data_IF_258175067611
#
_entry.id   IF_258175067611
#
_cell.length_a   1.000
_cell.length_b   1.000
_cell.length_c   1.000
_cell.angle_alpha   90.00
_cell.angle_beta   90.00
_cell.angle_gamma   90.00
#
_symmetry.space_group_name_H-M   'P 1'
#
loop_
_entity.id
_entity.type
_entity.pdbx_description
1 polymer ?
#
# COMPACT_ATOMS: atom_id res chain seq x y z
N UNK A 1 30.73 -12.66 -53.86
CA UNK A 1 31.15 -11.14 -53.05
C UNK A 1 30.34 -11.75 -52.43
N UNK A 2 30.88 -12.51 -50.88
CA UNK A 2 30.12 -12.28 -49.64
C UNK A 2 30.55 -11.32 -48.44
N UNK A 3 29.10 -10.63 -48.53
CA UNK A 3 29.04 -9.42 -47.91
C UNK A 3 29.16 -9.63 -45.93
N UNK A 4 29.81 -9.74 -45.78
CA UNK A 4 29.89 -9.67 -44.32
C UNK A 4 29.41 -8.42 -43.21
N UNK A 5 28.18 -8.44 -43.10
CA UNK A 5 27.76 -7.60 -42.32
C UNK A 5 28.57 -7.42 -40.92
N UNK A 6 29.77 -7.08 -40.89
CA UNK A 6 30.02 -6.32 -39.80
C UNK A 6 29.31 -5.54 -39.16
N UNK A 7 28.36 -6.02 -38.29
CA UNK A 7 27.70 -4.64 -37.36
C UNK A 7 28.32 -3.83 -36.63
N UNK A 8 28.40 -2.81 -37.65
CA UNK A 8 29.44 -1.50 -36.62
C UNK A 8 28.47 -1.05 -35.16
N UNK A 9 28.95 -1.70 -33.92
CA UNK A 9 28.40 -1.45 -32.94
C UNK A 9 28.73 -0.17 -32.46
N UNK A 10 28.50 0.90 -32.85
CA UNK A 10 28.96 2.01 -32.84
C UNK A 10 27.58 2.83 -32.51
N UNK A 11 27.11 2.50 -30.79
CA UNK A 11 26.68 2.57 -30.03
C UNK A 11 26.95 3.91 -29.64
N UNK A 12 26.33 4.78 -30.45
CA UNK A 12 26.38 6.54 -29.72
C UNK A 12 26.61 6.47 -28.36
N UNK A 13 27.63 7.35 -27.50
CA UNK A 13 28.17 7.63 -26.58
C UNK A 13 27.28 7.88 -25.27
N UNK A 14 26.14 8.39 -25.83
CA UNK A 14 24.70 8.76 -25.15
C UNK A 14 23.82 7.55 -24.50
N UNK A 15 24.16 6.37 -25.55
CA UNK A 15 23.31 5.04 -24.88
C UNK A 15 24.69 3.84 -24.22
N UNK A 16 25.18 4.77 -23.40
CA UNK A 16 26.26 3.04 -22.58
C UNK A 16 25.06 2.75 -21.82
N UNK A 17 24.74 1.00 -22.47
CA UNK A 17 23.94 0.24 -21.13
C UNK A 17 24.90 -0.47 -20.32
N UNK A 18 25.89 -0.50 -20.43
CA UNK A 18 26.63 -1.26 -19.28
C UNK A 18 26.82 -0.79 -17.89
N UNK A 19 26.63 0.62 -17.92
CA UNK A 19 25.77 1.38 -16.47
C UNK A 19 24.42 1.13 -16.28
N UNK A 20 23.46 0.91 -16.70
CA UNK A 20 22.51 0.69 -16.44
C UNK A 20 21.41 -0.28 -15.40
N UNK A 21 21.29 -0.23 -14.51
CA UNK A 21 20.78 -0.83 -14.02
C UNK A 21 19.69 -1.55 -14.37
N UNK A 22 19.62 -3.29 -14.30
CA UNK A 22 18.81 -4.63 -15.33
C UNK A 22 17.43 -4.43 -14.01
N UNK A 23 16.54 -3.04 -14.18
CA UNK A 23 15.55 -3.55 -13.35
C UNK A 23 14.54 -4.72 -13.65
N UNK A 24 14.28 -5.85 -13.73
CA UNK A 24 13.58 -6.88 -13.51
C UNK A 24 12.02 -6.25 -13.89
N UNK A 25 11.90 -6.19 -15.25
CA UNK A 25 10.03 -5.92 -15.58
C UNK A 25 9.75 -6.65 -16.23
N UNK A 26 8.92 -8.01 -14.97
CA UNK A 26 8.40 -9.15 -15.69
C UNK A 26 7.22 -9.43 -14.27
N UNK A 27 6.14 -10.16 -14.28
CA UNK A 27 5.63 -10.97 -13.44
C UNK A 27 6.07 -11.06 -12.60
N UNK A 28 5.38 -11.58 -11.13
CA UNK A 28 6.29 -11.58 -9.97
C UNK A 28 6.99 -10.71 -9.47
N UNK A 29 6.80 -9.03 -9.41
CA UNK A 29 6.66 -8.04 -8.85
C UNK A 29 5.46 -8.03 -7.47
N UNK A 30 6.00 -8.65 -6.03
CA UNK A 30 5.36 -8.38 -5.17
C UNK A 30 5.05 -6.58 -5.46
N UNK A 31 3.80 -6.49 -5.56
CA UNK A 31 3.51 -5.11 -5.33
C UNK A 31 3.91 -4.15 -4.28
N UNK A 32 4.12 -3.17 -4.42
CA UNK A 32 4.90 -2.36 -3.00
C UNK A 32 4.19 -2.26 -1.85
N UNK A 33 3.75 -2.79 -0.88
CA UNK A 33 3.08 -3.00 0.66
C UNK A 33 3.74 -1.44 1.04
N UNK A 34 2.53 -0.81 0.96
CA UNK A 34 2.29 0.55 2.43
C UNK A 34 3.14 -0.07 3.76
N UNK A 35 4.20 0.07 4.02
CA UNK A 35 4.90 0.18 5.30
C UNK A 35 4.50 1.34 5.88
N UNK A 36 3.41 0.81 7.45
CA UNK A 36 3.29 1.58 8.21
C UNK A 36 4.21 1.44 9.77
N UNK A 37 4.93 2.53 10.21
CA UNK A 37 5.98 2.02 11.83
C UNK A 37 4.78 2.73 12.91
N UNK A 38 4.77 1.72 13.59
CA UNK A 38 4.25 1.61 14.52
C UNK A 38 5.31 1.82 15.65
N UNK A 39 4.62 2.96 16.95
CA UNK A 39 5.10 3.07 18.27
C UNK A 39 5.50 1.84 18.91
N UNK A 40 6.46 1.85 19.69
CA UNK A 40 7.05 0.45 20.39
C UNK A 40 6.33 0.01 21.29
N UNK A 41 5.24 0.82 22.11
CA UNK A 41 4.33 0.16 22.83
C UNK A 41 3.75 -0.25 21.90
N UNK A 42 2.69 -0.36 20.94
CA UNK A 42 1.64 -0.79 20.13
C UNK A 42 2.52 -1.96 19.39
N UNK A 43 3.73 -2.04 18.94
CA UNK A 43 4.31 -2.97 18.30
C UNK A 43 4.58 -3.97 19.72
N UNK A 44 5.09 -3.88 20.97
CA UNK A 44 4.47 -4.98 21.88
C UNK A 44 3.41 -5.38 22.57
N UNK A 45 2.43 -5.03 21.59
CA UNK A 45 0.55 -5.56 22.23
C UNK A 45 0.44 -6.50 20.99
N UNK A 46 0.65 -5.86 19.72
CA UNK A 46 0.62 -6.58 17.82
C UNK A 46 1.50 -7.26 17.68
N UNK A 47 1.25 -8.44 17.89
CA UNK A 47 2.70 -9.47 17.15
C UNK A 47 2.54 -9.34 15.30
N UNK A 48 1.41 -8.68 14.78
CA UNK A 48 1.45 -8.97 13.83
C UNK A 48 0.58 -7.81 12.74
N UNK A 49 0.54 -7.94 11.27
CA UNK A 49 -0.12 -6.92 10.63
C UNK A 49 -1.72 -7.75 11.13
N UNK A 50 -2.09 -8.77 10.80
CA UNK A 50 -3.57 -9.19 10.88
C UNK A 50 -4.11 -8.77 12.09
N UNK A 51 -3.36 -8.96 13.29
CA UNK A 51 -3.39 -8.26 14.84
C UNK A 51 -3.95 -7.03 14.77
N UNK A 52 -3.35 -6.26 14.30
CA UNK A 52 -3.60 -4.52 13.91
C UNK A 52 -4.93 -4.70 13.19
N UNK A 53 -4.90 -4.81 12.41
CA UNK A 53 -5.89 -4.70 11.50
C UNK A 53 -7.10 -5.04 12.04
N UNK A 54 -7.42 -6.43 11.76
CA UNK A 54 -8.47 -6.70 13.38
C UNK A 54 -8.59 -5.62 14.30
N UNK A 55 -8.00 -5.32 15.24
CA UNK A 55 -8.38 -4.39 15.85
C UNK A 55 -8.55 -2.78 15.36
N UNK A 56 -8.02 -2.45 14.18
CA UNK A 56 -8.69 -1.22 13.99
C UNK A 56 -9.91 -1.35 12.82
N UNK A 57 -10.25 -2.36 12.29
CA UNK A 57 -11.50 -2.86 12.19
C UNK A 57 -13.17 -3.01 13.30
N UNK A 58 -12.42 -3.62 14.56
CA UNK A 58 -13.45 -3.51 15.39
C UNK A 58 -14.10 -2.02 15.98
N UNK A 59 -12.46 -1.40 16.06
CA UNK A 59 -12.60 0.06 16.35
C UNK A 59 -13.32 0.84 15.36
N UNK A 60 -13.71 0.62 14.03
CA UNK A 60 -14.20 0.96 12.65
C UNK A 60 -15.91 0.60 13.11
N UNK A 61 -16.37 -0.54 12.77
CA UNK A 61 -17.30 -0.81 13.52
C UNK A 61 -17.88 0.12 14.93
N UNK A 62 -17.62 -0.29 15.88
CA UNK A 62 -17.92 0.42 16.94
C UNK A 62 -18.27 1.75 16.74
N UNK A 63 -17.51 2.86 15.86
CA UNK A 63 -17.69 3.81 15.62
C UNK A 63 -18.76 4.51 14.52
N UNK A 64 -19.31 3.43 13.86
CA UNK A 64 -20.46 3.01 12.92
C UNK A 64 -21.53 2.85 13.58
N UNK A 65 -21.66 2.15 14.17
CA UNK A 65 -22.72 1.66 15.51
C UNK A 65 -23.38 2.92 15.72
N UNK A 66 -22.09 3.94 16.83
CA UNK A 66 -22.26 5.19 17.70
C UNK A 66 -23.33 6.01 16.72
N UNK A 67 -22.44 6.54 15.36
CA UNK A 67 -23.05 7.24 14.75
C UNK A 67 -24.44 7.10 14.16
N UNK A 68 -25.00 5.86 13.99
CA UNK A 68 -26.21 5.17 13.79
C UNK A 68 -26.78 5.57 15.17
N UNK A 69 -26.55 5.29 15.96
CA UNK A 69 -27.30 5.98 17.44
C UNK A 69 -27.48 7.19 17.70
N UNK A 70 -26.60 7.85 17.03
CA UNK A 70 -26.75 9.08 17.46
C UNK A 70 -27.94 9.97 17.01
N UNK A 71 -28.55 9.15 15.21
CA UNK A 71 -29.73 9.35 14.49
C UNK A 71 -30.92 9.59 15.04
N UNK A 72 -31.18 8.16 16.06
CA UNK A 72 -32.68 7.72 16.81
C UNK A 72 -32.83 8.57 18.25
N UNK A 73 -32.07 9.41 19.29
CA UNK A 73 -31.86 10.11 20.01
C UNK A 73 -32.67 11.71 19.75
N UNK A 74 -32.73 12.14 18.60
CA UNK A 74 -32.96 13.20 18.64
C UNK A 74 -34.93 13.52 18.30
N UNK A 75 -35.43 12.01 18.67
CA UNK A 75 -36.72 12.44 18.20
C UNK A 75 -37.62 12.56 19.33
N UNK A 76 -36.80 11.41 20.26
CA UNK A 76 -37.87 11.14 21.84
C UNK A 76 -37.98 12.57 22.77
N UNK A 77 -36.47 13.67 22.74
CA UNK A 77 -37.04 14.50 23.61
C UNK A 77 -38.22 15.77 23.47
N UNK A 78 -38.72 15.47 22.30
CA UNK A 78 -39.76 16.78 21.77
C UNK A 78 -41.36 16.34 22.00
N UNK A 79 -41.63 14.93 22.53
CA UNK A 79 -43.12 14.45 23.30
C UNK A 79 -43.41 14.56 23.99
N UNK A 80 -42.60 14.75 25.27
CA UNK A 80 -42.91 15.11 26.46
C UNK A 80 -42.56 17.00 26.93
N UNK A 81 -43.53 17.66 26.24
CA UNK A 81 -43.58 19.14 26.93
C UNK A 81 -45.21 19.11 26.85
#
# INVERSE_FOLDING_TARGET
MSQTFEMDDDLRPEYDFTQLPVIARGQGRKRSTLTVQLDPDVAAIFPDSGAVNEGLRLLIRLIQQTSSQTSVQSVTVSKEA
#
